data_IF_169471776117
#
_entry.id   IF_169471776117
#
_cell.length_a   1.000
_cell.length_b   1.000
_cell.length_c   1.000
_cell.angle_alpha   90.00
_cell.angle_beta   90.00
_cell.angle_gamma   90.00
#
_symmetry.space_group_name_H-M   'P 1'
#
loop_
_entity.id
_entity.type
_entity.pdbx_description
1 polymer ?
#
# COMPACT_ATOMS: atom_id res chain seq x y z
N UNK A 1 -7.35 12.35 -13.46
CA UNK A 1 -6.07 11.29 -12.75
C UNK A 1 -6.41 9.61 -12.26
N UNK A 2 -5.60 8.45 -12.55
CA UNK A 2 -5.58 6.92 -12.86
C UNK A 2 -5.33 6.55 -11.48
N UNK A 3 -6.47 6.80 -10.59
CA UNK A 3 -5.88 6.11 -9.08
C UNK A 3 -5.42 4.67 -8.95
N UNK A 4 -6.18 4.15 -9.72
CA UNK A 4 -5.53 2.46 -9.46
C UNK A 4 -3.87 2.45 -9.82
N UNK A 5 -3.53 3.16 -11.00
CA UNK A 5 -2.14 3.25 -11.58
C UNK A 5 -1.66 4.05 -9.97
N UNK A 6 -1.81 5.25 -9.46
CA UNK A 6 -1.23 6.11 -8.69
C UNK A 6 -1.07 5.01 -7.66
N UNK A 7 -2.07 4.60 -6.73
CA UNK A 7 -2.16 3.18 -5.58
C UNK A 7 -0.91 2.32 -6.23
N UNK A 8 -0.58 1.75 -7.10
CA UNK A 8 0.12 0.93 -7.50
C UNK A 8 1.72 1.18 -7.14
N UNK A 9 1.82 2.68 -8.01
CA UNK A 9 2.69 3.26 -7.83
C UNK A 9 3.46 3.66 -5.96
N UNK A 10 2.34 4.06 -5.26
CA UNK A 10 2.44 4.39 -4.27
C UNK A 10 3.05 3.39 -3.05
N UNK A 11 2.28 1.67 -3.99
CA UNK A 11 2.44 0.69 -2.39
C UNK A 11 4.39 0.72 -2.45
N UNK A 12 4.34 0.95 -4.46
CA UNK A 12 5.53 0.45 -4.44
C UNK A 12 6.64 1.54 -3.85
N UNK A 13 6.61 2.64 -3.87
CA UNK A 13 7.47 3.13 -2.18
C UNK A 13 7.75 2.75 -1.74
N UNK A 14 6.63 2.41 -1.03
CA UNK A 14 6.31 2.28 0.38
C UNK A 14 6.96 0.61 0.35
N UNK A 15 6.85 0.07 -0.61
CA UNK A 15 7.64 -1.50 -0.41
C UNK A 15 9.08 -0.97 -0.44
N UNK A 16 9.77 -0.19 -0.94
CA UNK A 16 11.02 -0.05 -1.52
C UNK A 16 11.88 0.62 -0.42
N UNK A 17 10.79 1.59 0.36
CA UNK A 17 11.53 2.34 1.23
C UNK A 17 11.68 0.94 2.69
N UNK A 18 10.70 0.39 2.44
CA UNK A 18 10.46 -1.25 3.70
C UNK A 18 11.93 -1.86 3.67
N UNK A 19 12.34 -1.87 2.23
CA UNK A 19 13.71 -2.52 1.60
C UNK A 19 14.66 -2.00 2.29
N UNK A 20 14.93 -0.62 2.43
CA UNK A 20 15.92 0.07 2.55
C UNK A 20 16.44 1.27 1.43
N UNK A 21 15.51 1.03 0.23
CA UNK A 21 15.59 1.93 -1.09
C UNK A 21 15.46 3.35 -0.58
N UNK A 22 15.08 4.47 -1.51
CA UNK A 22 15.34 5.63 -0.94
C UNK A 22 13.90 6.02 -2.05
N UNK A 23 12.93 4.86 -2.75
CA UNK A 23 11.83 5.82 -3.10
C UNK A 23 12.23 6.45 -4.38
N UNK A 24 13.33 6.62 -5.38
CA UNK A 24 13.32 7.92 -6.14
C UNK A 24 12.99 7.43 -7.33
N UNK A 25 13.40 8.16 -8.25
CA UNK A 25 12.98 8.35 -9.45
C UNK A 25 12.62 7.46 -10.67
N UNK A 26 13.67 6.48 -10.00
CA UNK A 26 13.71 5.29 -10.84
C UNK A 26 12.53 3.85 -10.98
N UNK A 27 12.46 3.84 -9.43
CA UNK A 27 10.82 3.31 -8.78
C UNK A 27 10.07 4.02 -9.20
N UNK A 28 9.64 5.17 -9.54
CA UNK A 28 8.55 6.08 -9.55
C UNK A 28 7.95 5.09 -11.32
N UNK A 29 9.13 5.68 -12.13
CA UNK A 29 8.79 5.39 -13.89
C UNK A 29 8.69 3.43 -13.63
N UNK A 30 9.80 2.96 -13.26
CA UNK A 30 9.90 1.60 -13.59
C UNK A 30 9.09 0.73 -14.01
N UNK A 31 7.63 0.98 -12.20
CA UNK A 31 6.52 -0.05 -12.16
C UNK A 31 5.80 -0.24 -13.18
N UNK A 32 5.61 0.52 -14.30
CA UNK A 32 4.31 0.81 -15.44
C UNK A 32 4.84 1.12 -16.81
N UNK A 33 6.17 1.47 -16.33
CA UNK A 33 7.08 2.13 -17.81
C UNK A 33 6.84 3.51 -18.31
N UNK A 34 5.92 4.08 -17.36
CA UNK A 34 5.14 5.43 -17.85
C UNK A 34 5.27 6.53 -16.51
N UNK A 35 5.33 7.74 -16.78
CA UNK A 35 5.73 8.57 -15.91
C UNK A 35 4.57 9.18 -15.32
N UNK A 36 4.34 9.42 -14.01
CA UNK A 36 3.12 9.84 -13.56
C UNK A 36 2.87 10.93 -13.56
N UNK A 37 1.36 11.75 -13.93
CA UNK A 37 1.28 13.08 -14.34
C UNK A 37 1.32 13.96 -13.11
N UNK A 38 1.34 14.95 -12.75
CA UNK A 38 1.52 15.95 -11.55
C UNK A 38 0.18 15.46 -10.43
N UNK A 39 -0.91 15.26 -10.57
CA UNK A 39 -1.83 14.69 -9.62
C UNK A 39 -1.75 13.48 -9.20
N UNK A 40 -1.01 12.52 -9.84
CA UNK A 40 -0.61 10.88 -9.39
C UNK A 40 0.73 11.33 -8.67
N UNK A 41 1.55 12.21 -8.87
CA UNK A 41 2.88 12.20 -8.24
C UNK A 41 2.45 13.02 -6.95
N UNK A 42 1.52 14.04 -6.86
CA UNK A 42 0.88 14.30 -5.39
C UNK A 42 0.33 13.31 -4.61
N UNK A 43 -0.35 12.68 -5.44
CA UNK A 43 -0.70 11.17 -4.48
C UNK A 43 -0.03 10.46 -3.99
N UNK A 44 0.60 9.82 -5.01
CA UNK A 44 1.98 9.21 -4.41
C UNK A 44 3.05 9.53 -3.18
N UNK A 45 3.17 11.02 -3.61
CA UNK A 45 4.03 11.87 -2.14
C UNK A 45 3.46 11.88 -1.01
N UNK A 46 2.17 11.88 -1.42
CA UNK A 46 0.76 12.08 0.23
C UNK A 46 0.81 11.23 0.78
N UNK A 47 0.64 10.09 -0.13
CA UNK A 47 0.17 8.47 0.47
C UNK A 47 1.68 8.02 1.31
N UNK A 48 2.85 7.88 0.46
CA UNK A 48 3.95 7.54 1.07
C UNK A 48 4.57 8.68 2.21
N UNK A 49 4.08 9.64 2.28
CA UNK A 49 4.57 10.57 3.18
C UNK A 49 3.47 10.18 4.74
N UNK A 50 2.39 9.94 4.12
CA UNK A 50 0.95 9.89 5.37
C UNK A 50 1.60 8.48 6.28
N UNK A 51 1.87 7.36 5.29
CA UNK A 51 2.47 6.11 6.08
C UNK A 51 3.04 6.28 6.93
N UNK A 52 4.61 7.01 6.24
CA UNK A 52 5.76 6.84 7.03
C UNK A 52 5.75 7.37 8.12
N UNK A 53 5.11 9.09 8.02
CA UNK A 53 4.53 9.30 9.49
C UNK A 53 3.64 9.02 10.90
N UNK A 54 3.25 8.13 9.91
CA UNK A 54 2.06 7.14 10.53
C UNK A 54 2.32 5.36 10.88
N UNK A 55 3.65 5.44 10.58
CA UNK A 55 3.91 3.60 10.95
C UNK A 55 3.21 2.80 12.12
N UNK A 56 3.64 3.71 13.13
CA UNK A 56 3.69 2.97 14.28
C UNK A 56 2.04 2.66 14.53
N UNK A 57 1.38 3.51 14.80
CA UNK A 57 -0.14 3.72 14.37
C UNK A 57 -0.53 2.52 13.46
N UNK A 58 -0.32 2.60 12.15
CA UNK A 58 -0.71 1.33 11.27
C UNK A 58 -0.48 0.00 11.50
N UNK A 59 0.58 -0.03 11.77
CA UNK A 59 1.31 -1.73 12.08
C UNK A 59 0.44 -2.06 13.51
N UNK A 60 -0.02 -1.10 14.42
CA UNK A 60 -0.44 -1.73 15.18
C UNK A 60 -1.92 -1.95 15.24
N UNK A 61 -2.52 -1.30 14.11
CA UNK A 61 -3.81 -1.46 13.63
C UNK A 61 -3.71 -2.58 12.86
N UNK A 62 -3.28 -2.91 11.83
CA UNK A 62 -2.91 -4.09 11.61
C UNK A 62 -2.75 -5.38 12.49
N UNK A 63 -2.04 -4.74 13.02
CA UNK A 63 -1.18 -6.03 14.48
C UNK A 63 -2.42 -6.73 15.11
N UNK A 64 -3.43 -6.08 15.12
CA UNK A 64 -4.75 -6.13 15.94
C UNK A 64 -5.35 -6.66 15.56
N UNK A 65 -5.52 -6.56 13.62
CA UNK A 65 -6.29 -8.10 13.09
C UNK A 65 -5.83 -9.43 12.64
N UNK A 66 -4.54 -9.40 13.23
CA UNK A 66 -3.15 -10.88 12.81
C UNK A 66 -4.00 -11.70 13.96
N UNK A 67 -4.31 -12.77 13.48
CA UNK A 67 -4.25 -13.73 14.13
C UNK A 67 -3.14 -15.08 14.22
N UNK A 68 -2.49 -15.45 15.18
CA UNK A 68 -1.30 -16.51 15.19
C UNK A 68 -0.12 -16.09 14.03
N UNK A 69 0.00 -14.64 13.28
CA UNK A 69 1.02 -13.88 12.83
C UNK A 69 1.63 -13.03 13.21
N UNK A 70 2.81 -12.20 13.03
CA UNK A 70 3.19 -11.16 13.48
C UNK A 70 3.47 -10.32 11.92
N UNK A 71 3.79 -8.95 12.39
CA UNK A 71 4.22 -8.55 11.24
C UNK A 71 5.13 -8.82 10.20
N UNK A 72 6.45 -8.89 11.26
CA UNK A 72 7.71 -9.81 10.36
C UNK A 72 7.37 -10.88 9.83
N UNK A 73 6.57 -11.64 9.61
CA UNK A 73 6.04 -12.84 9.20
C UNK A 73 5.43 -12.40 8.01
N UNK A 74 4.88 -11.12 7.91
CA UNK A 74 4.03 -11.12 6.58
C UNK A 74 5.05 -10.90 5.25
N UNK A 75 4.99 -11.32 4.06
CA UNK A 75 5.96 -10.59 3.26
C UNK A 75 5.85 -9.08 3.08
N UNK A 76 6.57 -8.69 2.52
CA UNK A 76 7.23 -7.19 2.93
C UNK A 76 5.78 -6.58 1.48
N UNK A 77 5.44 -7.04 0.50
CA UNK A 77 4.62 -6.76 -0.76
C UNK A 77 3.25 -6.74 0.38
N UNK A 78 2.96 -7.44 0.27
CA UNK A 78 1.88 -7.74 1.53
C UNK A 78 1.20 -6.74 2.74
N UNK A 79 2.73 -6.36 3.67
CA UNK A 79 2.67 -5.45 4.57
C UNK A 79 2.70 -4.51 3.71
N UNK A 80 3.34 -3.60 2.83
CA UNK A 80 3.41 -2.20 1.98
C UNK A 80 1.55 -2.00 1.65
N UNK A 81 1.16 -3.30 1.23
CA UNK A 81 -0.75 -3.15 0.91
C UNK A 81 -1.09 -2.72 1.83
N UNK A 82 -1.18 -3.06 3.10
CA UNK A 82 -1.78 -3.04 4.16
C UNK A 82 -1.73 -1.97 4.44
N UNK A 83 0.08 -1.29 4.85
CA UNK A 83 -0.12 -0.09 5.09
C UNK A 83 -0.70 0.84 4.49
N UNK A 84 -0.85 0.67 2.82
CA UNK A 84 -1.26 1.66 1.85
C UNK A 84 -3.13 2.23 2.11
N UNK A 85 -3.42 0.67 2.71
CA UNK A 85 -5.05 0.47 2.52
C UNK A 85 -5.21 1.08 4.16
N UNK A 86 -4.53 0.71 5.28
CA UNK A 86 -5.39 0.98 6.41
C UNK A 86 -4.83 2.81 6.48
N UNK A 87 -4.21 3.17 6.17
CA UNK A 87 -3.59 4.82 5.60
C UNK A 87 -4.91 5.35 4.89
N UNK A 88 -5.42 4.92 3.92
CA UNK A 88 -6.69 5.03 3.18
C UNK A 88 -7.88 5.03 3.86
N UNK A 89 -8.02 4.39 4.78
CA UNK A 89 -8.82 3.76 5.92
C UNK A 89 -9.27 5.01 6.77
N UNK A 90 -8.09 4.96 7.25
CA UNK A 90 -7.75 6.14 7.88
C UNK A 90 -8.18 7.95 7.63
N UNK A 91 -8.13 8.17 6.27
CA UNK A 91 -8.24 9.22 6.06
C UNK A 91 -9.69 9.77 5.22
N UNK A 92 -10.32 8.22 5.26
CA UNK A 92 -11.97 8.63 4.68
C UNK A 92 -12.13 9.05 3.87
N UNK A 93 -10.84 9.78 2.72
CA UNK A 93 -11.35 10.32 1.33
C UNK A 93 -12.13 9.60 0.87
N UNK A 94 -12.07 8.23 0.44
CA UNK A 94 -12.85 7.49 -0.58
C UNK A 94 -13.17 6.45 0.26
N UNK A 95 -14.25 5.55 0.04
CA UNK A 95 -15.25 4.49 0.82
C UNK A 95 -14.61 3.80 0.80
N UNK A 96 -14.88 2.75 1.98
CA UNK A 96 -13.95 2.01 2.92
C UNK A 96 -13.60 0.13 1.41
N UNK A 97 -15.01 -0.03 1.14
CA UNK A 97 -15.52 -0.63 -0.25
C UNK A 97 -14.48 -0.34 -1.14
N UNK A 98 -14.36 0.62 -1.76
CA UNK A 98 -13.01 1.00 -2.82
C UNK A 98 -11.74 0.68 -2.07
N UNK A 99 -11.56 1.12 -0.98
CA UNK A 99 -9.99 1.29 -0.98
C UNK A 99 -9.91 -0.67 -0.41
N UNK A 100 -10.61 -1.06 0.03
CA UNK A 100 -10.55 -2.55 0.31
C UNK A 100 -10.44 -3.12 -1.17
N UNK A 101 -11.24 -3.19 -1.90
CA UNK A 101 -11.16 -3.88 -3.07
C UNK A 101 -9.77 -3.67 -4.46
N UNK A 102 -10.11 -1.89 -4.21
CA UNK A 102 -8.16 -1.81 -4.51
C UNK A 102 -7.19 -2.72 -4.16
N UNK A 103 -6.82 -2.31 -2.59
CA UNK A 103 -5.91 -3.11 -1.82
C UNK A 103 -5.80 -4.44 -2.53
N UNK A 104 -6.67 -5.38 -2.83
CA UNK A 104 -7.15 -6.92 -2.78
C UNK A 104 -6.58 -7.24 -4.25
N UNK A 105 -6.96 -6.15 -5.17
CA UNK A 105 -6.40 -5.86 -6.77
C UNK A 105 -4.89 -5.77 -6.54
N UNK A 106 -4.45 -5.11 -5.52
CA UNK A 106 -2.54 -5.02 -5.47
C UNK A 106 -2.42 -6.62 -5.37
N UNK A 107 -3.37 -6.78 -4.23
CA UNK A 107 -2.38 -8.39 -3.76
C UNK A 107 -2.84 -9.62 -5.10
N UNK A 108 -3.64 -9.50 -5.68
CA UNK A 108 -3.63 -10.40 -6.97
C UNK A 108 -2.78 -10.15 -8.24
N UNK A 109 -2.17 -8.61 -7.98
CA UNK A 109 -1.30 -8.26 -8.73
C UNK A 109 0.19 -8.08 -8.84
N UNK A 110 0.47 -8.33 -7.01
CA UNK A 110 1.76 -8.24 -7.02
C UNK A 110 2.42 -9.09 -5.97
N UNK A 111 1.13 -9.94 -4.81
CA UNK A 111 1.11 -10.84 -4.27
C UNK A 111 1.41 -11.61 -4.68
N UNK A 112 1.42 -12.98 -3.04
CA UNK A 112 1.53 -14.05 -3.67
C UNK A 112 -0.27 -15.02 -3.78
N UNK A 113 0.05 -16.24 -3.92
CA UNK A 113 -1.76 -16.78 -4.32
C UNK A 113 -2.57 -16.55 -3.08
N UNK A 114 -2.02 -16.20 -2.00
CA UNK A 114 -3.22 -15.91 -0.98
C UNK A 114 -3.48 -14.52 -0.38
N UNK A 115 -2.75 -13.77 -1.21
CA UNK A 115 -2.43 -12.59 -0.56
C UNK A 115 -3.84 -11.45 -0.94
N UNK A 116 -4.52 -11.82 -1.86
CA UNK A 116 -5.83 -11.24 -1.89
C UNK A 116 -6.51 -11.72 -1.01
N UNK A 117 -7.10 -13.03 -0.54
CA UNK A 117 -7.94 -13.18 0.79
C UNK A 117 -7.38 -12.50 1.91
N UNK A 118 -6.17 -12.99 2.38
CA UNK A 118 -5.57 -12.85 3.44
C UNK A 118 -5.69 -10.86 3.76
N UNK A 119 -5.45 -9.90 2.57
CA UNK A 119 -5.45 -8.79 2.90
C UNK A 119 -6.73 -8.42 3.01
N UNK A 120 -8.10 -8.79 1.98
CA UNK A 120 -9.01 -8.75 2.51
C UNK A 120 -9.94 -9.28 3.88
N UNK A 121 -9.51 -9.96 4.64
CA UNK A 121 -9.72 -10.86 5.86
C UNK A 121 -9.16 -9.81 6.23
N UNK A 122 -7.93 -9.11 6.66
CA UNK A 122 -7.44 -7.94 7.38
C UNK A 122 -8.18 -6.61 7.86
N UNK A 123 -8.33 -5.82 6.39
CA UNK A 123 -9.14 -4.65 5.76
C UNK A 123 -9.75 -4.58 6.02
N UNK A 124 -11.06 -6.05 5.71
CA UNK A 124 -12.57 -5.58 5.58
C UNK A 124 -12.99 -5.86 7.59
#
# INVERSE_FOLDING_TARGET
MNRTIARARAMQLIYESEMGGDGGEETRIDLLGVEPNEEEADYMERMFKGVSENMSRLDADIAAHLRGWTLERLSRVDLAILRLGAYELMLREVSARVVINEAVELGKQFGGDDSAAFINGILG
#
